data_IF_977112791106
#
_entry.id   IF_977112791106
#
_cell.length_a   1.000
_cell.length_b   1.000
_cell.length_c   1.000
_cell.angle_alpha   90.00
_cell.angle_beta   90.00
_cell.angle_gamma   90.00
#
_symmetry.space_group_name_H-M   'P 1'
#
loop_
_entity.id
_entity.type
_entity.pdbx_description
1 polymer ?
#
# COMPACT_ATOMS: atom_id res chain seq x y z
N UNK A 1 -9.95 -15.49 20.22
CA UNK A 1 -8.50 -15.42 19.75
C UNK A 1 -8.39 -15.98 18.48
N UNK A 2 -7.98 -14.92 17.45
CA UNK A 2 -7.84 -15.36 15.93
C UNK A 2 -6.36 -16.57 15.89
N UNK A 3 -6.52 -17.66 15.33
CA UNK A 3 -5.71 -18.27 15.64
C UNK A 3 -4.74 -18.38 13.60
N UNK A 4 -4.14 -18.13 13.90
CA UNK A 4 -3.63 -18.30 12.40
C UNK A 4 -2.97 -20.00 11.99
N UNK A 5 -3.56 -20.21 10.90
CA UNK A 5 -3.64 -21.79 10.58
C UNK A 5 -2.34 -21.32 9.44
N UNK A 6 -0.96 -21.30 9.77
CA UNK A 6 0.03 -21.55 9.27
C UNK A 6 0.26 -22.15 7.70
N UNK A 7 -0.68 -22.96 8.07
CA UNK A 7 -0.29 -23.96 6.91
C UNK A 7 -1.63 -23.38 5.70
N UNK A 8 -2.58 -23.26 6.25
CA UNK A 8 -3.46 -22.69 5.14
C UNK A 8 -3.16 -21.13 4.68
N UNK A 9 -2.28 -20.38 5.60
CA UNK A 9 -2.27 -18.96 4.55
C UNK A 9 -0.72 -19.16 3.94
N UNK A 10 0.02 -20.14 4.24
CA UNK A 10 1.29 -20.27 3.10
C UNK A 10 0.38 -21.30 1.92
N UNK A 11 -0.55 -21.64 1.64
CA UNK A 11 -0.95 -22.37 0.93
C UNK A 11 -1.99 -21.91 0.12
N UNK A 12 -2.46 -20.56 0.43
CA UNK A 12 -3.27 -19.40 0.21
C UNK A 12 -1.99 -18.67 -0.67
N UNK A 13 -1.23 -18.05 0.16
CA UNK A 13 -0.18 -17.13 -0.36
C UNK A 13 0.56 -17.76 -1.43
N UNK A 14 1.00 -19.02 -1.92
CA UNK A 14 1.27 -20.04 -3.07
C UNK A 14 0.15 -19.84 -4.07
N UNK A 15 -0.75 -20.30 -3.97
CA UNK A 15 -1.91 -19.67 -4.95
C UNK A 15 -1.75 -18.42 -5.54
N UNK A 16 -1.76 -17.56 -4.60
CA UNK A 16 -1.91 -15.80 -5.14
C UNK A 16 -0.73 -15.42 -6.10
N UNK A 17 0.32 -15.72 -5.22
CA UNK A 17 1.63 -15.94 -6.51
C UNK A 17 1.51 -16.49 -7.62
N UNK A 18 1.29 -17.12 -7.91
CA UNK A 18 0.51 -18.44 -8.64
C UNK A 18 -0.59 -17.87 -9.84
N UNK A 19 -1.21 -17.87 -9.42
CA UNK A 19 -2.65 -16.98 -10.68
C UNK A 19 -2.33 -15.73 -10.41
N UNK A 20 -1.52 -14.80 -9.77
CA UNK A 20 -1.43 -13.88 -9.82
C UNK A 20 -0.30 -13.41 -10.90
N UNK A 21 0.70 -14.43 -11.28
CA UNK A 21 1.92 -14.24 -11.92
C UNK A 21 3.29 -13.40 -11.79
N UNK A 22 3.10 -13.64 -10.18
CA UNK A 22 3.78 -12.38 -9.33
C UNK A 22 5.44 -12.86 -9.79
N UNK A 23 5.75 -13.51 -9.49
CA UNK A 23 7.39 -13.85 -9.74
C UNK A 23 7.29 -14.97 -10.57
N UNK A 24 8.74 -14.24 -11.81
CA UNK A 24 8.66 -14.70 -13.19
C UNK A 24 9.70 -16.16 -12.88
N UNK A 25 9.26 -17.04 -13.59
CA UNK A 25 10.44 -18.44 -13.21
C UNK A 25 10.47 -18.99 -12.20
N UNK A 26 8.96 -18.56 -11.45
CA UNK A 26 8.70 -19.73 -10.14
C UNK A 26 8.90 -20.32 -9.67
N UNK A 27 8.98 -21.71 -10.36
CA UNK A 27 9.51 -23.24 -10.73
C UNK A 27 10.46 -23.05 -10.17
N UNK A 28 11.72 -22.40 -10.62
CA UNK A 28 12.97 -22.33 -10.02
C UNK A 28 13.10 -21.81 -8.89
N UNK A 29 12.23 -21.23 -8.08
CA UNK A 29 12.45 -21.00 -7.08
C UNK A 29 11.37 -20.96 -5.98
N UNK A 30 10.62 -22.54 -6.22
CA UNK A 30 9.31 -22.68 -5.38
C UNK A 30 9.97 -23.19 -3.87
N UNK A 31 10.93 -23.56 -3.26
CA UNK A 31 11.55 -24.51 -2.56
C UNK A 31 11.77 -23.02 -1.58
N UNK A 32 12.60 -22.51 -2.52
CA UNK A 32 13.00 -21.15 -1.43
C UNK A 32 11.72 -20.34 -1.13
N UNK A 33 11.10 -19.87 -1.83
CA UNK A 33 9.16 -19.56 -1.98
C UNK A 33 8.59 -20.12 -0.61
N UNK A 34 8.89 -21.36 -0.42
CA UNK A 34 8.08 -22.21 0.71
C UNK A 34 9.03 -21.64 1.37
N UNK A 35 10.17 -21.85 2.04
CA UNK A 35 10.68 -21.81 3.62
C UNK A 35 10.35 -20.03 3.54
N UNK A 36 10.44 -19.18 2.98
CA UNK A 36 9.84 -17.98 3.31
C UNK A 36 8.80 -17.59 3.74
N UNK A 37 7.75 -18.07 2.83
CA UNK A 37 6.25 -18.17 3.46
C UNK A 37 6.68 -18.98 4.95
N UNK A 38 6.58 -19.95 4.62
CA UNK A 38 6.53 -20.30 6.53
C UNK A 38 7.05 -19.72 7.45
N UNK A 39 8.63 -19.15 7.32
CA UNK A 39 9.31 -18.52 8.20
C UNK A 39 8.48 -16.90 8.47
N UNK A 40 7.94 -16.34 7.68
CA UNK A 40 7.11 -14.75 7.49
C UNK A 40 5.59 -15.75 8.25
N UNK A 41 5.28 -16.54 7.71
CA UNK A 41 3.66 -17.07 8.60
C UNK A 41 3.82 -16.93 9.84
N UNK A 42 4.89 -17.52 10.71
CA UNK A 42 5.61 -18.15 11.84
C UNK A 42 5.53 -16.77 12.44
N UNK A 43 6.19 -15.60 11.69
CA UNK A 43 6.44 -13.79 12.37
C UNK A 43 4.81 -13.81 12.80
N UNK A 44 4.42 -13.52 11.48
CA UNK A 44 3.17 -12.73 11.66
C UNK A 44 1.84 -13.82 12.46
N UNK A 45 2.05 -14.86 12.93
CA UNK A 45 1.12 -15.83 13.20
C UNK A 45 1.42 -15.49 15.29
N UNK A 46 2.63 -15.01 15.32
CA UNK A 46 3.50 -14.87 16.68
C UNK A 46 2.93 -13.24 16.97
N UNK A 47 3.21 -11.88 15.75
CA UNK A 47 2.51 -10.71 16.07
C UNK A 47 1.03 -10.45 16.21
N UNK A 48 0.34 -11.51 15.62
CA UNK A 48 -1.06 -11.61 15.86
C UNK A 48 -1.62 -11.81 17.01
N UNK A 49 -1.15 -13.04 17.95
CA UNK A 49 -1.25 -13.52 18.62
C UNK A 49 -0.91 -12.51 20.25
N UNK A 50 0.11 -11.70 20.02
CA UNK A 50 0.33 -10.63 20.61
C UNK A 50 0.02 -9.57 20.81
N UNK A 51 -0.78 -9.12 19.37
CA UNK A 51 -1.04 -7.72 19.33
C UNK A 51 -2.80 -8.12 19.60
N UNK A 52 -3.33 -8.82 20.02
CA UNK A 52 -4.95 -9.33 19.96
C UNK A 52 -4.85 -8.99 21.56
N UNK A 53 -4.04 -9.63 22.86
CA UNK A 53 -3.66 -9.00 23.54
C UNK A 53 -3.35 -7.64 23.92
N UNK A 54 -3.11 -6.67 23.23
CA UNK A 54 -2.19 -5.35 23.45
C UNK A 54 -3.60 -4.20 22.45
N UNK A 55 -4.75 -5.13 22.25
CA UNK A 55 -5.35 -3.98 21.55
C UNK A 55 -6.33 -3.08 22.21
N UNK A 56 -6.67 -3.48 23.25
CA UNK A 56 -7.13 -2.49 24.41
C UNK A 56 -6.42 -1.60 25.31
N UNK A 57 -4.67 -1.72 24.75
CA UNK A 57 -3.75 -0.52 25.58
C UNK A 57 -3.07 0.19 24.71
N UNK A 58 -4.07 1.11 24.17
CA UNK A 58 -3.73 2.29 23.51
C UNK A 58 -2.39 3.16 23.52
N UNK A 59 -1.36 2.35 24.09
CA UNK A 59 -0.31 2.36 24.58
C UNK A 59 1.00 2.86 23.43
N UNK A 60 1.07 3.68 22.29
CA UNK A 60 1.74 3.20 20.98
C UNK A 60 3.33 3.04 21.54
N UNK A 61 3.57 3.46 22.68
CA UNK A 61 5.35 3.18 22.77
C UNK A 61 5.38 1.57 22.92
N UNK A 62 3.80 1.42 23.71
CA UNK A 62 4.00 -0.29 24.43
C UNK A 62 3.85 -1.39 22.95
N UNK A 63 3.28 -0.61 21.64
CA UNK A 63 3.08 -1.24 21.10
C UNK A 63 3.95 -1.65 20.34
N UNK A 64 5.02 -0.50 19.82
CA UNK A 64 6.17 -0.37 19.02
C UNK A 64 6.97 -1.29 19.76
N UNK A 65 7.21 -1.18 21.21
CA UNK A 65 8.33 -2.28 21.98
C UNK A 65 7.94 -3.32 21.68
N UNK A 66 6.13 -3.95 21.53
CA UNK A 66 6.08 -5.15 21.07
C UNK A 66 6.52 -5.89 19.68
N UNK A 67 6.11 -4.77 18.96
CA UNK A 67 6.31 -5.25 17.40
C UNK A 67 7.85 -5.57 17.53
N UNK A 68 8.69 -4.34 17.91
CA UNK A 68 10.25 -4.57 18.15
C UNK A 68 10.84 -5.84 18.11
N UNK A 69 10.29 -6.58 20.23
CA UNK A 69 11.05 -7.83 20.18
C UNK A 69 10.57 -8.90 18.96
N UNK A 70 9.35 -8.94 18.13
CA UNK A 70 8.83 -9.93 17.44
C UNK A 70 9.72 -10.06 16.10
N UNK A 71 10.03 -8.33 15.30
CA UNK A 71 10.30 -8.75 13.80
C UNK A 71 11.83 -8.03 14.30
N UNK A 72 12.59 -7.32 15.26
CA UNK A 72 13.60 -6.79 15.48
C UNK A 72 13.67 -5.52 15.17
N UNK A 73 14.04 -4.64 16.88
CA UNK A 73 14.10 -3.24 16.52
C UNK A 73 15.10 -2.22 15.25
N UNK A 74 15.88 -3.45 14.47
CA UNK A 74 17.19 -2.99 13.46
C UNK A 74 15.84 -2.79 12.35
N UNK A 75 14.81 -3.75 12.04
CA UNK A 75 14.11 -4.10 11.06
C UNK A 75 13.06 -2.82 11.26
N UNK A 76 12.46 -2.75 12.36
CA UNK A 76 11.61 -1.49 12.88
C UNK A 76 12.37 -0.48 12.92
N UNK A 77 13.45 0.00 12.76
CA UNK A 77 14.18 1.28 12.34
C UNK A 77 14.24 1.70 11.24
N UNK A 78 14.89 0.27 9.82
CA UNK A 78 14.46 0.40 9.00
C UNK A 78 13.54 0.68 8.29
N UNK A 79 12.43 -0.02 8.54
CA UNK A 79 10.98 0.56 7.80
C UNK A 79 10.59 1.61 8.50
N UNK A 80 10.95 2.79 9.60
CA UNK A 80 10.57 3.78 9.75
C UNK A 80 11.70 5.01 8.93
N UNK A 81 13.08 4.70 8.87
CA UNK A 81 14.04 5.27 8.22
C UNK A 81 13.77 5.75 6.70
N UNK A 82 12.84 3.75 6.09
CA UNK A 82 13.21 4.04 4.69
C UNK A 82 12.19 4.56 4.24
N UNK A 83 10.67 4.73 5.02
CA UNK A 83 9.66 4.83 4.90
C UNK A 83 9.70 6.90 4.63
N UNK A 84 10.08 6.73 5.70
CA UNK A 84 10.44 8.52 5.79
C UNK A 84 11.27 9.33 4.86
N UNK A 85 12.40 8.34 4.24
CA UNK A 85 13.05 8.73 2.68
C UNK A 85 13.12 9.05 1.61
N UNK A 86 11.17 8.70 1.10
CA UNK A 86 10.76 8.58 -0.36
C UNK A 86 10.04 8.97 -0.50
N UNK A 87 9.42 10.18 -0.75
CA UNK A 87 7.82 10.81 -0.71
C UNK A 87 7.98 11.30 -2.51
N UNK A 88 7.23 10.60 -2.51
CA UNK A 88 6.45 11.31 -4.06
C UNK A 88 5.22 12.23 -4.32
N UNK A 89 5.46 13.24 -5.19
CA UNK A 89 4.14 13.49 -5.51
C UNK A 89 3.96 14.17 -6.43
N UNK A 90 2.57 13.95 -6.95
CA UNK A 90 1.86 14.34 -8.22
C UNK A 90 1.20 15.61 -8.59
N UNK A 91 1.69 16.65 -9.06
CA UNK A 91 1.39 17.59 -9.87
C UNK A 91 0.23 17.67 -11.06
N UNK A 92 -0.95 18.19 -11.66
CA UNK A 92 -0.99 18.43 -12.63
C UNK A 92 -0.54 19.95 -13.46
N UNK A 93 -0.06 19.95 -13.96
CA UNK A 93 0.42 21.09 -15.31
C UNK A 93 -0.12 21.48 -16.19
N UNK A 94 -0.99 22.40 -16.19
CA UNK A 94 -1.55 23.21 -17.61
C UNK A 94 0.07 23.27 -18.54
N UNK A 95 0.09 22.88 -19.79
CA UNK A 95 0.50 23.03 -21.43
C UNK A 95 0.06 24.74 -21.73
N UNK A 96 1.25 25.08 -22.17
CA UNK A 96 0.30 26.69 -23.21
C UNK A 96 -0.58 26.03 -24.18
N UNK A 97 -0.29 24.87 -24.58
CA UNK A 97 -1.18 24.68 -25.87
C UNK A 97 -2.99 23.81 -25.21
N UNK A 98 -3.26 24.39 -23.94
CA UNK A 98 -3.91 23.59 -22.87
C UNK A 98 -4.24 22.23 -22.60
N UNK A 99 -3.51 21.47 -22.89
CA UNK A 99 -3.33 20.47 -22.58
C UNK A 99 -3.04 20.16 -20.94
N UNK A 100 -3.08 19.18 -20.15
CA UNK A 100 -2.54 18.91 -19.00
C UNK A 100 -1.34 17.68 -19.06
N UNK A 101 -0.45 17.79 -17.83
CA UNK A 101 0.82 16.97 -17.71
C UNK A 101 0.89 16.73 -16.46
N UNK A 102 1.54 15.73 -16.51
CA UNK A 102 1.57 15.07 -15.15
C UNK A 102 3.19 15.65 -14.55
N UNK A 103 3.56 16.64 -13.60
CA UNK A 103 4.82 16.84 -13.07
C UNK A 103 5.26 15.91 -11.58
N UNK A 104 5.75 14.88 -11.36
CA UNK A 104 6.48 14.16 -10.63
C UNK A 104 7.58 14.40 -9.75
N UNK A 105 7.19 14.60 -8.10
CA UNK A 105 8.50 15.40 -7.25
C UNK A 105 8.48 13.81 -6.65
N UNK A 106 9.88 13.38 -6.21
CA UNK A 106 10.63 12.24 -5.48
C UNK A 106 11.68 13.35 -4.65
N UNK A 107 10.89 13.76 -2.98
CA UNK A 107 12.09 13.96 -2.21
C UNK A 107 11.77 15.60 -2.38
N UNK A 108 10.79 16.20 -3.01
CA UNK A 108 10.63 17.60 -3.43
C UNK A 108 11.33 18.39 -3.92
N UNK A 109 11.69 17.05 -5.31
CA UNK A 109 12.89 17.32 -6.33
C UNK A 109 11.92 16.94 -7.57
N UNK A 110 12.02 17.40 -8.66
CA UNK A 110 11.06 16.91 -9.88
C UNK A 110 12.11 16.06 -10.17
N UNK A 111 11.33 15.06 -10.09
CA UNK A 111 11.86 13.16 -10.63
C UNK A 111 11.84 13.17 -11.89
N UNK A 112 10.95 13.86 -12.90
CA UNK A 112 10.91 13.21 -14.22
C UNK A 112 9.82 14.45 -14.89
N UNK A 113 11.22 14.90 -16.42
CA UNK A 113 9.82 15.98 -17.45
C UNK A 113 8.41 15.73 -16.86
N UNK A 114 8.11 16.78 -17.28
CA UNK A 114 6.31 17.02 -17.38
C UNK A 114 5.78 16.10 -18.90
N UNK A 115 4.80 15.46 -18.09
CA UNK A 115 4.57 14.14 -18.98
C UNK A 115 3.02 14.65 -19.26
N UNK A 116 2.44 14.28 -20.70
CA UNK A 116 1.47 14.25 -21.04
C UNK A 116 0.21 13.64 -20.86
N UNK A 117 -0.51 13.70 -19.83
CA UNK A 117 -1.83 12.77 -19.41
C UNK A 117 -2.50 12.60 -20.87
N UNK A 118 -3.55 11.94 -21.67
CA UNK A 118 -4.58 11.42 -22.68
C UNK A 118 -5.74 12.61 -22.15
N UNK A 119 -6.31 13.70 -23.06
CA UNK A 119 -7.32 14.21 -23.51
C UNK A 119 -8.36 13.96 -22.26
N UNK A 120 -8.16 14.47 -21.21
CA UNK A 120 -9.20 14.01 -19.81
C UNK A 120 -9.37 15.73 -19.49
N UNK A 121 -11.04 15.69 -19.08
CA UNK A 121 -11.33 16.55 -18.84
C UNK A 121 -10.81 17.38 -17.62
N UNK A 122 -10.17 18.31 -17.47
CA UNK A 122 -9.27 18.79 -16.44
C UNK A 122 -9.59 18.66 -14.56
N UNK A 123 -11.07 17.88 -14.44
CA UNK A 123 -11.51 17.49 -13.50
C UNK A 123 -10.74 15.64 -12.97
N UNK A 124 -11.21 14.84 -14.26
CA UNK A 124 -11.05 13.78 -14.22
C UNK A 124 -9.85 13.64 -14.03
N UNK A 125 -8.70 14.70 -14.88
CA UNK A 125 -7.46 14.34 -14.89
C UNK A 125 -6.71 14.38 -13.15
N UNK A 126 -7.41 15.22 -12.66
CA UNK A 126 -7.12 15.91 -11.15
C UNK A 126 -7.16 14.81 -10.58
N UNK A 127 -8.52 14.22 -10.35
CA UNK A 127 -8.77 12.90 -9.53
C UNK A 127 -8.37 11.93 -10.32
N UNK A 128 -7.46 11.24 -11.05
CA UNK A 128 -6.98 10.06 -11.38
C UNK A 128 -5.50 10.53 -11.09
N UNK A 129 -4.84 11.60 -10.70
CA UNK A 129 -3.60 11.64 -10.06
C UNK A 129 -3.67 11.77 -8.86
N UNK A 130 -4.64 11.87 -8.16
CA UNK A 130 -4.88 11.85 -6.42
C UNK A 130 -4.54 10.30 -6.24
N UNK A 131 -5.62 9.56 -7.20
CA UNK A 131 -5.74 8.44 -6.63
C UNK A 131 -4.46 7.71 -7.32
N UNK A 132 -4.34 7.89 -7.80
CA UNK A 132 -2.61 7.15 -8.52
C UNK A 132 -1.22 7.69 -7.54
N UNK A 133 -1.69 8.88 -6.97
CA UNK A 133 -0.33 9.18 -5.78
C UNK A 133 -1.05 8.32 -4.46
N UNK A 134 -1.95 8.31 -4.22
CA UNK A 134 -2.71 7.66 -2.76
C UNK A 134 -2.22 6.29 -3.28
N UNK A 135 -2.67 5.28 -3.97
CA UNK A 135 -2.08 4.27 -4.42
C UNK A 135 -0.86 4.01 -4.86
N UNK A 136 0.15 4.49 -5.06
CA UNK A 136 1.64 4.55 -5.04
C UNK A 136 2.26 4.61 -3.36
N UNK A 137 1.27 5.53 -2.39
CA UNK A 137 1.46 5.85 -1.29
C UNK A 137 1.65 4.75 -0.32
N UNK A 138 0.03 4.41 -0.53
CA UNK A 138 -0.21 2.96 0.07
C UNK A 138 0.32 2.04 -0.25
N UNK A 139 1.03 1.75 -1.53
CA UNK A 139 1.97 0.50 -1.67
C UNK A 139 3.20 0.40 -1.73
N UNK A 140 4.14 1.66 -1.31
CA UNK A 140 5.01 2.26 -0.83
C UNK A 140 5.27 1.74 0.63
N UNK A 141 4.27 1.70 1.11
CA UNK A 141 3.83 1.88 3.30
C UNK A 141 3.84 0.19 3.12
N UNK A 142 2.88 -0.43 2.20
CA UNK A 142 3.31 -2.09 2.88
C UNK A 142 4.47 -2.42 2.21
N UNK A 143 5.02 -2.01 1.14
CA UNK A 143 6.51 -2.50 0.91
C UNK A 143 7.53 -1.97 1.65
N UNK A 144 7.35 -0.96 1.98
CA UNK A 144 8.57 -0.56 3.45
C UNK A 144 8.11 -1.43 4.94
N UNK A 145 6.89 -1.90 4.75
CA UNK A 145 6.50 -3.28 6.17
C UNK A 145 7.68 -4.07 5.80
N UNK A 146 7.53 -4.75 4.76
CA UNK A 146 8.64 -6.18 4.26
C UNK A 146 10.24 -5.76 4.12
N UNK A 147 10.34 -4.28 4.26
CA UNK A 147 11.68 -3.53 4.10
C UNK A 147 12.44 -3.58 2.24
N UNK A 148 12.02 -3.67 1.92
CA UNK A 148 11.60 -3.11 0.59
C UNK A 148 11.76 -1.53 0.34
N UNK A 149 12.57 -1.01 -0.16
CA UNK A 149 12.53 0.59 -0.87
C UNK A 149 12.26 0.26 -2.11
N UNK A 150 11.49 1.18 -2.95
CA UNK A 150 10.85 0.97 -4.28
C UNK A 150 11.76 2.62 -4.93
N UNK A 151 12.46 1.96 -5.78
CA UNK A 151 12.37 3.01 -6.74
C UNK A 151 11.67 2.86 -8.10
N UNK A 152 10.84 3.98 -8.18
CA UNK A 152 9.60 4.07 -8.81
C UNK A 152 9.85 4.61 -10.16
N UNK A 153 9.90 3.59 -10.94
CA UNK A 153 10.49 3.87 -12.60
C UNK A 153 9.41 4.86 -12.82
N UNK A 154 9.33 5.38 -14.45
CA UNK A 154 9.12 6.37 -15.10
C UNK A 154 7.40 5.40 -15.30
N UNK A 155 8.32 4.68 -15.72
CA UNK A 155 7.60 3.18 -16.52
C UNK A 155 6.06 2.97 -15.41
N UNK A 156 6.70 2.39 -13.90
CA UNK A 156 5.85 2.11 -12.89
C UNK A 156 4.54 3.06 -12.73
N UNK A 157 5.11 4.56 -13.07
CA UNK A 157 4.18 6.02 -12.77
C UNK A 157 2.96 5.38 -13.70
N UNK A 158 3.67 5.68 -14.39
CA UNK A 158 2.60 5.83 -16.02
C UNK A 158 1.60 4.53 -15.57
N UNK A 159 2.21 3.11 -16.01
CA UNK A 159 0.93 1.85 -15.36
C UNK A 159 0.41 1.96 -14.65
N UNK A 160 0.40 2.75 -13.44
CA UNK A 160 -0.18 3.03 -12.16
C UNK A 160 -1.87 4.27 -12.57
N UNK A 161 -0.94 5.00 -13.32
CA UNK A 161 -1.84 6.41 -13.85
C UNK A 161 -3.17 5.69 -14.69
N UNK A 162 -2.72 4.81 -15.39
CA UNK A 162 -3.75 4.24 -16.71
C UNK A 162 -4.33 3.08 -16.06
N UNK A 163 -3.99 2.33 -15.03
CA UNK A 163 -5.11 1.59 -14.13
C UNK A 163 -6.27 2.43 -13.18
N UNK A 164 -5.62 3.47 -12.63
CA UNK A 164 -6.39 4.35 -11.87
C UNK A 164 -7.26 4.95 -12.99
N UNK A 165 -7.24 5.38 -13.53
CA UNK A 165 -7.81 5.70 -14.58
C UNK A 165 -9.19 5.13 -15.41
N UNK A 166 -8.86 4.24 -15.63
CA UNK A 166 -9.42 3.11 -15.84
C UNK A 166 -10.55 2.62 -14.89
N UNK A 167 -9.99 2.68 -13.38
CA UNK A 167 -11.01 2.20 -12.28
C UNK A 167 -11.88 3.20 -11.56
N UNK A 168 -11.43 4.87 -11.57
CA UNK A 168 -11.94 5.78 -11.04
C UNK A 168 -13.39 5.95 -11.56
N UNK A 169 -13.78 5.30 -12.61
CA UNK A 169 -15.17 5.51 -13.04
C UNK A 169 -15.91 4.15 -12.62
N UNK A 170 -15.49 3.15 -12.08
CA UNK A 170 -15.92 2.10 -11.33
C UNK A 170 -16.93 2.24 -10.23
N UNK A 171 -18.26 2.26 -9.81
CA UNK A 171 -18.94 2.53 -8.54
C UNK A 171 -18.25 1.73 -7.06
N UNK A 172 -17.60 0.35 -7.71
CA UNK A 172 -17.23 -0.53 -6.60
C UNK A 172 -15.71 0.13 -6.05
N UNK A 173 -14.80 1.02 -7.29
CA UNK A 173 -14.00 1.49 -6.44
C UNK A 173 -14.26 2.81 -6.03
N UNK A 174 -14.87 3.63 -6.63
CA UNK A 174 -16.04 4.83 -6.34
C UNK A 174 -16.12 4.78 -4.14
N UNK A 175 -16.86 3.77 -4.23
CA UNK A 175 -17.45 3.42 -3.16
C UNK A 175 -16.17 2.78 -1.49
N UNK A 176 -15.12 2.24 -2.21
CA UNK A 176 -13.92 2.19 -1.70
C UNK A 176 -13.32 2.75 -0.70
N UNK A 177 -13.10 3.93 -2.06
CA UNK A 177 -12.58 5.36 -1.57
C UNK A 177 -13.61 5.94 -0.64
N UNK A 178 -14.45 6.04 -1.09
CA UNK A 178 -15.82 6.85 0.05
C UNK A 178 -15.56 6.67 1.75
N UNK A 179 -15.67 5.14 1.42
CA UNK A 179 -15.26 4.60 2.72
C UNK A 179 -13.91 4.34 3.63
N UNK A 180 -12.78 4.72 2.75
CA UNK A 180 -11.67 5.08 3.45
C UNK A 180 -11.63 6.50 3.66
N UNK A 181 -11.93 7.32 3.12
CA UNK A 181 -12.02 8.79 3.26
C UNK A 181 -12.71 8.84 4.46
N UNK A 182 -14.20 8.36 4.47
CA UNK A 182 -15.00 8.24 5.93
C UNK A 182 -14.26 8.17 7.45
N UNK A 183 -13.64 6.59 6.84
CA UNK A 183 -12.88 6.17 8.05
C UNK A 183 -11.77 6.78 8.62
N UNK A 184 -10.87 7.55 7.47
CA UNK A 184 -9.82 8.13 7.75
C UNK A 184 -9.93 9.44 8.39
N UNK A 185 -11.15 10.44 7.99
CA UNK A 185 -11.59 11.32 8.93
C UNK A 185 -11.75 11.05 10.55
N UNK A 186 -12.80 9.89 10.54
CA UNK A 186 -13.55 9.92 11.72
C UNK A 186 -12.50 8.95 12.06
N UNK A 187 -10.94 8.83 11.91
CA UNK A 187 -10.03 8.64 13.03
C UNK A 187 -9.59 9.27 13.51
N UNK A 188 -9.48 10.78 12.98
CA UNK A 188 -8.77 12.20 13.63
C UNK A 188 -6.99 11.69 13.64
N UNK A 189 -6.51 12.03 14.96
CA UNK A 189 -4.89 11.59 15.45
C UNK A 189 -4.63 10.30 15.61
N UNK A 190 -5.87 9.57 15.95
CA UNK A 190 -5.88 8.01 15.59
C UNK A 190 -5.01 7.25 15.51
N UNK A 191 -3.67 7.05 15.55
CA UNK A 191 -2.88 6.32 14.48
C UNK A 191 -3.74 4.31 14.25
N UNK A 192 -3.67 4.43 15.34
CA UNK A 192 -4.42 2.88 14.71
C UNK A 192 -5.63 2.69 14.35
N UNK A 193 -6.63 3.76 13.93
CA UNK A 193 -7.52 4.01 13.81
C UNK A 193 -7.05 3.82 11.73
N UNK A 194 -6.38 5.62 11.93
CA UNK A 194 -5.55 5.48 10.80
C UNK A 194 -5.19 4.08 9.88
N UNK A 195 -4.49 3.28 10.48
CA UNK A 195 -4.37 1.88 10.11
C UNK A 195 -5.20 0.89 9.81
N UNK A 196 -5.80 1.13 10.27
CA UNK A 196 -7.41 0.40 10.23
C UNK A 196 -8.17 0.81 8.69
N UNK A 197 -7.71 2.03 8.85
CA UNK A 197 -9.00 2.40 7.58
C UNK A 197 -7.96 2.14 6.27
N UNK A 198 -6.53 1.94 6.69
CA UNK A 198 -5.88 2.06 5.52
C UNK A 198 -5.60 0.35 4.65
N UNK A 199 -6.07 -0.68 6.16
CA UNK A 199 -6.14 -2.10 5.42
C UNK A 199 -7.71 -2.31 5.43
N UNK A 200 -8.35 -1.56 5.55
CA UNK A 200 -9.60 -1.98 5.20
C UNK A 200 -9.65 -1.17 3.44
N UNK A 201 -9.14 -0.46 3.24
CA UNK A 201 -9.00 0.06 1.74
C UNK A 201 -8.11 -1.12 0.85
N UNK A 202 -6.90 -1.66 1.38
CA UNK A 202 -6.38 -2.78 1.00
C UNK A 202 -7.19 -3.80 0.73
N UNK A 203 -8.04 -4.41 1.50
CA UNK A 203 -9.16 -5.48 1.62
C UNK A 203 -9.93 -5.08 0.80
N UNK A 204 -10.26 -3.91 0.61
CA UNK A 204 -11.49 -3.70 -0.71
C UNK A 204 -10.44 -3.43 -2.16
N UNK A 205 -9.84 -3.52 -2.24
CA UNK A 205 -8.59 -3.18 -3.50
C UNK A 205 -8.79 -4.79 -4.16
N UNK A 206 -7.76 -5.58 -2.75
CA UNK A 206 -7.70 -6.59 -3.22
C UNK A 206 -8.61 -7.39 -3.46
N UNK A 207 -10.20 -7.35 -3.05
CA UNK A 207 -11.45 -8.12 -3.94
C UNK A 207 -11.73 -7.48 -5.24
N UNK A 208 -11.48 -6.27 -5.53
CA UNK A 208 -11.60 -5.88 -7.22
C UNK A 208 -10.29 -6.24 -7.58
N UNK A 209 -9.62 -7.30 -7.35
CA UNK A 209 -7.87 -7.48 -7.89
C UNK A 209 -7.52 -6.14 -8.41
N UNK A 210 -7.61 -5.29 -7.68
CA UNK A 210 -6.61 -4.10 -8.08
C UNK A 210 -5.32 -4.28 -7.58
N UNK A 211 -5.56 -4.60 -6.41
CA UNK A 211 -4.17 -4.79 -5.37
C UNK A 211 -3.01 -5.46 -5.99
N UNK A 212 -3.54 -6.61 -6.57
CA UNK A 212 -2.08 -7.15 -7.34
C UNK A 212 -1.54 -6.66 -8.56
N UNK A 213 -2.60 -6.12 -8.88
CA UNK A 213 -2.17 -5.34 -10.56
C UNK A 213 -1.15 -4.07 -10.36
N UNK A 214 -1.37 -3.55 -9.15
CA UNK A 214 -0.89 -2.52 -8.79
C UNK A 214 0.90 -2.97 -8.29
N UNK A 215 0.58 -3.98 -7.15
CA UNK A 215 2.15 -4.59 -7.01
C UNK A 215 2.70 -5.32 -8.08
N UNK A 216 2.41 -6.06 -8.97
CA UNK A 216 2.78 -6.98 -10.41
C UNK A 216 3.68 -5.40 -11.50
N UNK A 217 2.92 -4.37 -11.26
CA UNK A 217 3.31 -3.21 -11.92
C UNK A 217 5.21 -2.95 -11.08
N UNK A 218 5.05 -2.54 -10.32
CA UNK A 218 6.33 -2.15 -8.98
C UNK A 218 7.47 -3.39 -9.69
N UNK A 219 7.02 -5.01 -9.93
CA UNK A 219 7.82 -6.10 -9.49
C UNK A 219 8.01 -6.79 -11.03
N UNK A 220 7.52 -6.16 -12.06
CA UNK A 220 7.96 -6.17 -13.48
C UNK A 220 9.07 -6.78 -14.33
N UNK A 221 10.21 -6.13 -13.64
CA UNK A 221 11.57 -5.51 -13.63
C UNK A 221 12.45 -6.28 -12.79
N UNK A 222 12.46 -6.77 -11.73
CA UNK A 222 12.57 -7.32 -10.32
C UNK A 222 13.01 -8.81 -11.02
N UNK A 223 14.37 -9.21 -10.58
CA UNK A 223 14.75 -10.62 -10.49
C UNK A 223 15.65 -11.14 -9.77
N UNK A 224 15.85 -10.23 -8.93
CA UNK A 224 17.02 -10.66 -7.62
C UNK A 224 16.48 -11.24 -6.85
N UNK A 225 16.66 -12.46 -6.18
CA UNK A 225 16.16 -13.25 -5.20
C UNK A 225 15.35 -12.27 -4.16
N UNK A 226 15.96 -11.22 -3.70
CA UNK A 226 15.74 -10.03 -2.62
C UNK A 226 14.12 -9.81 -2.91
N UNK A 227 14.39 -9.83 -4.32
CA UNK A 227 12.76 -9.01 -4.76
C UNK A 227 11.67 -10.02 -4.81
N UNK A 228 11.81 -11.32 -5.22
CA UNK A 228 11.12 -12.89 -4.73
C UNK A 228 10.66 -12.54 -3.67
N UNK A 229 11.44 -12.59 -2.61
CA UNK A 229 11.57 -12.78 -1.28
C UNK A 229 10.53 -11.95 -0.82
N UNK A 230 10.33 -10.55 -0.99
CA UNK A 230 9.82 -9.73 -0.58
C UNK A 230 8.25 -9.93 -1.09
N UNK A 231 8.29 -10.10 -2.27
CA UNK A 231 6.90 -10.38 -3.18
C UNK A 231 5.90 -11.23 -2.32
N UNK A 232 6.72 -12.51 -1.92
CA UNK A 232 6.74 -13.69 -0.87
C UNK A 232 6.07 -13.26 0.29
N UNK A 233 6.97 -12.48 0.95
CA UNK A 233 6.34 -11.61 2.25
C UNK A 233 4.56 -11.34 2.03
N UNK A 234 4.97 -10.08 0.92
CA UNK A 234 3.82 -9.12 0.98
C UNK A 234 2.81 -9.92 0.47
N UNK A 235 2.88 -11.21 0.05
CA UNK A 235 1.93 -12.10 -0.60
C UNK A 235 1.08 -12.67 0.80
N UNK A 236 2.02 -13.25 1.77
CA UNK A 236 2.25 -14.04 2.96
C UNK A 236 0.94 -12.64 3.93
N UNK A 237 1.84 -11.31 4.30
CA UNK A 237 1.28 -10.25 5.09
C UNK A 237 -0.39 -9.73 4.99
N UNK A 238 -0.18 -9.60 3.43
CA UNK A 238 -1.71 -9.78 2.86
C UNK A 238 -2.71 -10.92 3.54
N UNK A 239 -2.54 -12.09 2.99
CA UNK A 239 -3.57 -13.16 3.31
C UNK A 239 -3.41 -13.31 5.12
N UNK A 240 -2.19 -13.26 5.91
CA UNK A 240 -2.86 -13.30 7.28
C UNK A 240 -3.41 -12.54 7.84
N UNK A 241 -3.44 -10.70 6.89
CA UNK A 241 -4.09 -9.72 7.96
C UNK A 241 -5.83 -10.08 7.25
N UNK A 242 -5.75 -10.45 5.82
CA UNK A 242 -7.36 -11.38 6.14
C UNK A 242 -7.93 -12.10 6.59
N UNK A 243 -6.98 -13.27 6.96
CA UNK A 243 -7.50 -13.64 8.24
C UNK A 243 -7.59 -13.57 9.64
N UNK A 244 -7.04 -12.29 10.09
CA UNK A 244 -6.97 -12.25 11.35
C UNK A 244 -7.30 -10.96 11.23
N UNK A 245 -8.34 -10.22 10.68
CA UNK A 245 -8.97 -9.05 10.53
C UNK A 245 -8.31 -7.87 10.50
N UNK A 246 -6.70 -8.04 10.18
CA UNK A 246 -5.80 -6.86 10.00
C UNK A 246 -4.48 -6.96 11.20
N UNK A 247 -4.97 -7.44 12.52
CA UNK A 247 -4.27 -7.73 13.54
C UNK A 247 -2.55 -7.47 13.22
N UNK A 248 -2.13 -7.98 12.66
CA UNK A 248 -0.64 -8.26 12.57
C UNK A 248 -0.27 -6.93 11.70
N UNK A 249 -0.98 -7.09 10.34
CA UNK A 249 -0.68 -5.84 9.34
C UNK A 249 -1.07 -4.25 9.85
N UNK A 250 -1.86 -4.33 10.38
CA UNK A 250 -2.45 -3.04 11.12
C UNK A 250 -1.16 -2.35 11.90
N UNK A 251 -0.50 -3.46 12.87
CA UNK A 251 0.46 -3.35 13.92
C UNK A 251 1.79 -2.58 13.02
N UNK A 252 1.49 -3.32 11.93
CA UNK A 252 3.15 -2.71 11.12
C UNK A 252 2.92 -1.17 10.37
N UNK A 253 1.47 -1.06 10.26
CA UNK A 253 1.20 0.16 9.19
C UNK A 253 1.29 0.98 10.51
N UNK A 254 1.00 0.87 11.70
CA UNK A 254 0.81 2.09 12.34
C UNK A 254 2.19 2.25 12.95
N UNK A 255 3.36 1.77 13.03
CA UNK A 255 4.77 2.69 13.09
C UNK A 255 5.16 3.47 12.29
N UNK A 256 4.26 3.93 10.86
CA UNK A 256 4.84 4.50 9.88
C UNK A 256 3.39 5.39 9.64
N UNK A 257 2.32 5.44 10.14
CA UNK A 257 0.98 6.05 9.52
C UNK A 257 1.51 7.43 9.88
N UNK A 258 1.85 7.88 11.00
CA UNK A 258 1.80 9.13 11.46
C UNK A 258 3.59 9.96 10.98
N UNK A 259 4.11 9.14 9.96
CA UNK A 259 5.13 9.37 9.29
C UNK A 259 4.92 9.76 7.99
N UNK A 260 3.20 9.54 7.73
CA UNK A 260 3.07 9.24 6.14
C UNK A 260 2.14 10.78 5.70
N UNK A 261 2.86 12.04 5.87
CA UNK A 261 3.11 12.95 5.53
C UNK A 261 2.14 13.17 4.41
N UNK A 262 2.75 12.86 2.88
CA UNK A 262 2.42 13.01 1.68
C UNK A 262 1.34 12.22 1.47
N UNK A 263 0.68 10.72 2.14
CA UNK A 263 -0.12 10.29 2.15
C UNK A 263 -1.55 11.31 3.01
N UNK A 264 -1.09 11.55 3.69
CA UNK A 264 -2.03 12.52 4.88
C UNK A 264 -2.81 13.85 3.64
N UNK A 265 -1.30 14.34 2.90
CA UNK A 265 -2.03 15.09 2.30
C UNK A 265 -2.93 14.77 1.01
N UNK A 266 -2.42 13.94 0.14
CA UNK A 266 -3.30 13.38 -0.65
C UNK A 266 -4.38 12.83 -0.34
N UNK A 267 -5.11 12.22 0.58
CA UNK A 267 -6.10 12.39 1.60
C UNK A 267 -7.33 13.28 1.51
N UNK A 268 -6.29 14.73 2.01
CA UNK A 268 -6.89 15.75 2.57
C UNK A 268 -7.37 16.52 1.13
N UNK A 269 -6.56 16.08 -0.39
CA UNK A 269 -7.16 16.63 -1.54
C UNK A 269 -8.10 15.83 -2.09
N UNK A 270 -8.58 14.19 -1.91
CA UNK A 270 -9.39 13.65 -1.91
C UNK A 270 -10.67 14.03 -1.45
N UNK A 271 -10.61 14.54 -0.05
CA UNK A 271 -11.65 14.75 0.71
C UNK A 271 -12.28 15.70 0.15
N UNK A 272 -11.40 17.42 0.08
CA UNK A 272 -11.80 18.41 -0.95
C UNK A 272 -12.54 18.62 -2.04
N UNK A 273 -11.86 17.17 -2.68
CA UNK A 273 -12.25 17.29 -4.05
C UNK A 273 -14.26 16.48 -4.01
N UNK A 274 -13.69 15.13 -3.32
CA UNK A 274 -15.64 14.46 -3.32
C UNK A 274 -16.44 15.58 -2.41
N UNK A 275 -15.75 16.73 -1.90
CA UNK A 275 -16.66 17.39 -0.91
C UNK A 275 -17.52 18.29 -2.55
N UNK A 276 -16.82 18.72 -3.52
CA UNK A 276 -17.09 19.60 -4.28
C UNK A 276 -17.68 19.13 -5.33
N UNK A 277 -17.41 17.97 -5.62
CA UNK A 277 -18.42 16.98 -6.38
C UNK A 277 -20.22 16.59 -5.91
N UNK A 278 -19.98 16.88 -4.41
CA UNK A 278 -21.12 16.49 -4.10
C UNK A 278 -21.75 17.90 -3.77
N UNK A 279 -21.01 19.06 -4.19
CA UNK A 279 -22.09 20.06 -4.34
C UNK A 279 -22.50 20.49 -5.54
N UNK A 280 -21.43 20.03 -6.18
CA UNK A 280 -21.70 20.37 -8.02
C UNK A 280 -22.90 19.96 -8.51
N UNK A 281 -23.18 18.70 -7.95
CA UNK A 281 -24.68 18.04 -8.12
C UNK A 281 -25.83 18.58 -7.50
#
# INVERSE_FOLDING_TARGET
>A
MPVVDTEDVVKKALEELRNNQLIPDYEKHEEKIMEVLKETAQVEATLTTKMFHMIDNKNMREVEQAISAIIGYERVDFIKKYFAMETYKMKVVKKPDGQSAVQVYRNGIEFQPERMLMTINDIDAVTVLQWASLALEITHLVLSCVGLGLDISEIVIRAVVKEVEALVREPAFQRAVEKFVEAWNAAGGNAWAKAKAIFEFLKDTYSLGIFWKIIKLFFQKMSAWEDIKAIAEVALMIIVGFATDGLALISEIVLIVDIAIDLADNIANLVMFSDMMKTMK
#
